data_IF_497671897554
#
_entry.id   IF_497671897554
#
_cell.length_a   1.000
_cell.length_b   1.000
_cell.length_c   1.000
_cell.angle_alpha   90.00
_cell.angle_beta   90.00
_cell.angle_gamma   90.00
#
_symmetry.space_group_name_H-M   'P 1'
#
loop_
_entity.id
_entity.type
_entity.pdbx_description
1 polymer ?
#
# COMPACT_ATOMS: atom_id res chain seq x y z
N UNK A 1 -7.92 -10.41 -27.08
CA UNK A 1 -9.13 -10.97 -26.15
C UNK A 1 -8.62 -11.12 -24.79
N UNK A 2 -8.66 -10.15 -23.93
CA UNK A 2 -8.38 -10.36 -22.01
C UNK A 2 -9.51 -11.39 -22.11
N UNK A 3 -9.17 -11.80 -20.43
CA UNK A 3 -9.62 -13.10 -20.15
C UNK A 3 -10.98 -12.23 -19.70
N UNK A 4 -10.65 -11.02 -19.25
CA UNK A 4 -11.84 -10.17 -18.79
C UNK A 4 -13.41 -9.92 -19.94
N UNK A 5 -13.07 -9.83 -20.79
CA UNK A 5 -13.89 -9.54 -21.80
C UNK A 5 -14.88 -11.31 -22.38
N UNK A 6 -14.12 -11.72 -22.13
CA UNK A 6 -14.85 -13.41 -22.05
C UNK A 6 -15.99 -13.72 -20.60
N UNK A 7 -15.57 -12.71 -20.18
CA UNK A 7 -16.09 -13.12 -18.62
C UNK A 7 -16.92 -11.74 -18.59
N UNK A 8 -17.76 -10.65 -19.15
CA UNK A 8 -18.55 -9.93 -18.97
C UNK A 8 -18.76 -9.28 -17.62
N UNK A 9 -17.13 -9.01 -16.93
CA UNK A 9 -17.10 -8.76 -15.55
C UNK A 9 -17.41 -7.86 -15.12
N UNK A 10 -18.42 -7.28 -13.78
CA UNK A 10 -19.35 -6.74 -13.70
C UNK A 10 -18.13 -5.85 -12.61
N UNK A 11 -18.12 -4.54 -12.08
CA UNK A 11 -17.84 -3.89 -11.48
C UNK A 11 -18.62 -4.66 -9.72
N UNK A 12 -19.65 -4.89 -9.26
CA UNK A 12 -20.04 -5.27 -8.41
C UNK A 12 -19.56 -6.43 -7.93
N UNK A 13 -19.59 -7.44 -8.96
CA UNK A 13 -18.79 -9.19 -8.45
C UNK A 13 -17.20 -8.58 -7.93
N UNK A 14 -16.84 -7.78 -8.86
CA UNK A 14 -15.31 -7.70 -7.62
C UNK A 14 -15.18 -6.99 -6.61
N UNK A 15 -16.15 -6.18 -6.84
CA UNK A 15 -16.54 -5.45 -4.96
C UNK A 15 -16.67 -6.18 -4.05
N UNK A 16 -17.50 -7.39 -4.90
CA UNK A 16 -17.67 -8.28 -3.70
C UNK A 16 -17.02 -9.51 -3.23
N UNK A 17 -16.70 -9.40 -4.46
CA UNK A 17 -14.91 -10.72 -4.30
C UNK A 17 -13.97 -9.89 -3.63
N UNK A 18 -13.38 -8.87 -3.99
CA UNK A 18 -12.04 -8.26 -2.82
C UNK A 18 -12.76 -7.27 -1.75
N UNK A 19 -13.80 -6.95 -1.86
CA UNK A 19 -14.69 -6.42 -0.64
C UNK A 19 -14.60 -7.26 0.54
N UNK A 20 -14.98 -8.41 0.83
CA UNK A 20 -15.30 -9.19 1.87
C UNK A 20 -14.26 -9.95 2.01
N UNK A 21 -13.17 -10.35 1.18
CA UNK A 21 -12.19 -11.22 1.75
C UNK A 21 -11.15 -10.69 2.60
N UNK A 22 -10.87 -11.07 3.37
CA UNK A 22 -9.56 -10.79 4.59
C UNK A 22 -8.28 -10.74 3.40
N UNK A 23 -7.62 -10.17 4.18
CA UNK A 23 -5.81 -9.75 2.94
C UNK A 23 -5.36 -11.00 2.48
N UNK A 24 -5.56 -11.93 3.51
CA UNK A 24 -4.71 -13.26 3.63
C UNK A 24 -5.33 -13.74 1.50
N UNK A 25 -6.28 -14.34 1.91
CA UNK A 25 -7.46 -14.30 0.96
C UNK A 25 -6.75 -14.03 -0.25
N UNK A 26 -7.03 -12.47 -0.52
CA UNK A 26 -7.04 -11.35 -1.37
C UNK A 26 -5.14 -11.56 -2.23
N UNK A 27 -4.91 -11.63 -1.29
CA UNK A 27 -3.26 -11.82 -2.07
C UNK A 27 -3.10 -13.20 -2.39
N UNK A 28 -3.43 -14.51 -1.87
CA UNK A 28 -3.87 -15.86 -2.47
C UNK A 28 -4.90 -15.62 -4.00
N UNK A 29 -5.54 -14.95 -3.97
CA UNK A 29 -6.72 -14.66 -5.35
C UNK A 29 -5.46 -13.97 -6.64
N UNK A 30 -4.79 -12.79 -6.23
CA UNK A 30 -3.81 -12.47 -6.80
C UNK A 30 -2.80 -13.20 -7.58
N UNK A 31 -2.02 -13.92 -6.38
CA UNK A 31 -0.94 -14.76 -7.10
C UNK A 31 -1.50 -15.96 -7.77
N UNK A 32 -2.66 -16.44 -7.43
CA UNK A 32 -3.28 -17.47 -8.16
C UNK A 32 -4.05 -17.31 -9.74
N UNK A 33 -4.53 -16.05 -9.71
CA UNK A 33 -4.63 -15.25 -10.96
C UNK A 33 -3.68 -15.12 -12.14
N UNK A 34 -2.85 -14.59 -11.44
CA UNK A 34 -1.29 -14.27 -11.90
C UNK A 34 -0.59 -15.70 -12.93
N UNK A 35 -0.76 -16.95 -12.01
CA UNK A 35 -0.21 -18.28 -12.28
C UNK A 35 -1.11 -19.01 -13.05
N UNK A 36 -2.80 -18.65 -13.23
CA UNK A 36 -3.34 -19.19 -14.46
C UNK A 36 -3.75 -18.45 -15.56
N UNK A 37 -3.13 -17.04 -15.82
CA UNK A 37 -3.77 -16.15 -16.85
C UNK A 37 -2.72 -15.56 -17.75
N UNK A 38 -1.10 -15.33 -16.95
CA UNK A 38 0.13 -15.09 -17.01
C UNK A 38 -0.40 -13.35 -17.11
N UNK A 39 -1.06 -12.77 -16.62
CA UNK A 39 -1.60 -11.32 -16.44
C UNK A 39 -2.23 -11.09 -14.63
N UNK A 40 -2.08 -9.92 -14.47
CA UNK A 40 -1.61 -9.49 -13.28
C UNK A 40 -3.10 -8.62 -12.72
N UNK A 41 -3.81 -9.23 -11.77
CA UNK A 41 -5.27 -8.66 -11.72
C UNK A 41 -4.95 -6.68 -11.41
N UNK A 42 -3.71 -6.45 -11.23
CA UNK A 42 -3.81 -4.97 -10.89
C UNK A 42 -3.43 -4.19 -12.41
N UNK A 43 -2.89 -4.70 -13.30
CA UNK A 43 -2.70 -4.26 -14.39
C UNK A 43 -4.69 -4.06 -15.41
N UNK A 44 -5.04 -5.20 -14.80
CA UNK A 44 -6.45 -5.19 -15.58
C UNK A 44 -7.20 -4.27 -14.91
N UNK A 45 -7.38 -4.24 -13.17
CA UNK A 45 -7.62 -2.81 -12.88
C UNK A 45 -7.61 -1.77 -13.04
N UNK A 46 -6.59 -0.93 -13.43
CA UNK A 46 -5.94 -0.07 -13.95
C UNK A 46 -5.97 0.22 -15.78
N UNK A 47 -6.53 -0.70 -16.22
CA UNK A 47 -6.74 -0.50 -17.69
C UNK A 47 -8.19 -0.53 -17.91
N UNK A 48 -8.81 -1.35 -17.23
CA UNK A 48 -10.44 -1.54 -16.98
C UNK A 48 -11.50 -0.31 -16.38
N UNK A 49 -10.82 -0.15 -15.23
CA UNK A 49 -11.38 0.89 -14.48
C UNK A 49 -11.48 2.03 -14.26
N UNK A 50 -11.82 3.36 -13.94
CA UNK A 50 -11.91 4.56 -13.84
C UNK A 50 -11.81 5.59 -12.25
N UNK A 51 -11.89 6.52 -12.13
CA UNK A 51 -12.30 7.44 -11.04
C UNK A 51 -11.86 6.32 -9.82
N UNK A 52 -12.49 6.83 -8.19
CA UNK A 52 -12.24 6.17 -7.19
C UNK A 52 -12.35 4.82 -7.24
N UNK A 53 -13.42 4.27 -7.61
CA UNK A 53 -13.11 2.63 -7.13
C UNK A 53 -12.28 1.73 -7.99
N UNK A 54 -11.41 2.43 -9.01
CA UNK A 54 -10.35 2.11 -9.58
C UNK A 54 -9.00 1.82 -8.63
N UNK A 55 -9.25 3.06 -7.51
CA UNK A 55 -8.15 3.53 -6.74
C UNK A 55 -8.36 2.51 -5.47
N UNK A 56 -9.32 2.62 -5.11
CA UNK A 56 -9.99 1.66 -3.78
C UNK A 56 -9.47 -0.52 -4.55
N UNK A 57 -9.82 -0.42 -5.48
CA UNK A 57 -9.63 -2.06 -5.95
C UNK A 57 -8.45 -2.13 -6.35
N UNK A 58 -7.34 -1.15 -6.57
CA UNK A 58 -5.91 -1.39 -6.90
C UNK A 58 -5.18 -1.33 -4.90
N UNK A 59 -5.72 -0.02 -4.45
CA UNK A 59 -5.51 -0.80 -2.98
C UNK A 59 -5.54 -1.78 -1.98
N UNK A 60 -6.93 -2.45 -2.90
CA UNK A 60 -7.30 -3.57 -1.88
C UNK A 60 -6.11 -5.16 -2.83
N UNK A 61 -5.40 -5.03 -3.74
CA UNK A 61 -4.49 -5.22 -4.32
C UNK A 61 -3.60 -5.57 -3.16
N UNK A 62 -2.93 -4.54 -2.09
CA UNK A 62 -1.80 -4.74 -2.10
C UNK A 62 -2.42 -5.30 0.00
N UNK A 63 -1.00 -5.70 0.68
CA UNK A 63 -0.83 -5.73 1.89
C UNK A 63 -0.87 -4.22 2.28
N UNK A 64 -1.62 -4.17 4.35
CA UNK A 64 -1.87 -2.89 4.53
C UNK A 64 -0.22 -2.39 4.75
N UNK A 65 1.05 -3.11 4.90
CA UNK A 65 2.27 -2.79 5.09
C UNK A 65 2.84 -1.99 4.03
N UNK A 66 2.34 -2.82 2.25
CA UNK A 66 2.36 -2.66 1.13
C UNK A 66 1.76 -1.07 0.57
N UNK A 67 0.69 -1.15 0.63
CA UNK A 67 0.38 0.04 0.72
C UNK A 67 0.52 1.73 1.68
N UNK A 68 0.59 1.23 2.95
CA UNK A 68 1.23 2.06 3.59
C UNK A 68 2.77 2.77 3.11
N UNK A 69 3.62 1.67 2.93
CA UNK A 69 5.02 1.90 2.10
C UNK A 69 4.85 2.96 0.92
N UNK A 70 3.54 2.72 0.37
CA UNK A 70 3.68 3.44 -1.35
C UNK A 70 2.66 4.96 -1.02
N UNK A 71 2.00 5.03 -0.38
CA UNK A 71 1.54 6.06 0.57
C UNK A 71 2.58 6.98 0.97
N UNK A 72 3.83 6.48 1.51
CA UNK A 72 4.36 6.98 2.07
C UNK A 72 5.59 7.58 1.13
N UNK A 73 6.01 6.53 0.09
CA UNK A 73 6.54 6.86 -1.29
C UNK A 73 6.29 8.21 -1.87
N UNK A 74 4.90 8.43 -2.27
CA UNK A 74 3.60 8.69 -3.42
C UNK A 74 4.25 10.47 -2.21
N UNK A 75 3.91 10.59 -0.77
CA UNK A 75 3.98 11.82 -0.02
C UNK A 75 5.13 12.38 -0.24
N UNK A 76 6.73 11.77 -0.21
CA UNK A 76 8.00 11.58 0.15
C UNK A 76 8.41 12.29 -1.62
N UNK A 77 7.40 11.76 -2.77
CA UNK A 77 8.52 11.59 -3.71
C UNK A 77 7.79 12.90 -4.67
N UNK A 78 7.20 14.11 -4.07
CA UNK A 78 6.52 15.21 -4.51
C UNK A 78 7.68 16.50 -4.74
N UNK A 79 7.46 17.36 -5.50
CA UNK A 79 8.62 18.85 -5.22
C UNK A 79 7.72 19.53 -3.55
N UNK A 80 6.25 18.93 -3.63
CA UNK A 80 6.03 19.39 -1.97
C UNK A 80 5.87 18.05 -1.45
N UNK A 81 6.37 18.02 -0.13
CA UNK A 81 5.93 16.74 0.96
C UNK A 81 4.99 17.11 1.27
N UNK A 82 3.95 15.94 0.96
CA UNK A 82 3.05 15.80 2.06
C UNK A 82 2.82 15.29 3.07
N UNK A 83 3.08 16.25 4.25
CA UNK A 83 3.46 16.38 5.44
C UNK A 83 2.18 15.33 6.13
N UNK A 84 0.86 15.72 5.80
CA UNK A 84 -0.60 14.90 6.68
C UNK A 84 -0.82 13.88 6.31
N UNK A 85 -0.41 13.27 5.35
CA UNK A 85 -0.49 11.50 4.88
C UNK A 85 1.26 11.17 5.98
N UNK A 86 1.90 11.32 5.56
CA UNK A 86 3.41 11.09 6.44
C UNK A 86 3.09 11.30 7.86
N UNK A 87 2.23 12.18 8.24
CA UNK A 87 2.04 11.94 9.98
C UNK A 87 1.41 11.45 10.35
N UNK A 88 0.07 11.16 9.19
CA UNK A 88 -1.39 9.60 9.72
C UNK A 88 -0.52 8.61 9.70
N UNK A 89 0.29 7.99 8.66
CA UNK A 89 0.63 7.12 8.60
C UNK A 89 1.68 6.84 10.14
N UNK A 90 2.82 8.00 10.01
CA UNK A 90 3.84 7.55 11.48
C UNK A 90 3.11 7.79 12.70
N UNK A 91 2.31 8.22 13.24
CA UNK A 91 1.68 8.71 14.22
C UNK A 91 0.19 7.87 14.67
N UNK A 92 -0.01 6.95 13.99
CA UNK A 92 -1.29 6.00 13.98
C UNK A 92 -1.00 4.61 14.00
N UNK A 93 0.45 4.18 13.13
CA UNK A 93 0.33 3.27 12.95
C UNK A 93 1.61 2.21 14.38
N UNK A 94 0.79 0.67 15.10
CA UNK A 94 1.89 0.79 15.90
C UNK A 94 3.25 0.50 15.21
N UNK A 95 4.23 0.12 15.94
CA UNK A 95 5.95 0.18 16.43
C UNK A 95 6.11 -1.48 15.74
N UNK A 96 5.62 -2.54 15.76
CA UNK A 96 4.94 -3.90 14.66
C UNK A 96 4.83 -3.39 13.01
N UNK A 97 3.44 -2.36 13.00
CA UNK A 97 3.31 -2.11 11.60
C UNK A 97 4.09 -1.39 11.04
N UNK A 98 4.72 -0.22 12.09
CA UNK A 98 6.19 0.39 11.14
C UNK A 98 7.53 -0.57 10.91
N UNK A 99 7.78 -1.50 12.06
CA UNK A 99 8.56 -2.59 11.53
C UNK A 99 8.24 -3.60 10.21
N UNK A 100 7.13 -3.61 9.70
CA UNK A 100 6.43 -3.84 8.44
C UNK A 100 6.79 -3.55 7.44
N UNK A 101 6.31 -1.95 7.62
CA UNK A 101 6.40 -1.22 6.48
C UNK A 101 7.56 -0.93 6.42
N UNK A 102 8.84 -0.90 7.23
CA UNK A 102 10.14 -0.83 6.95
C UNK A 102 10.86 -1.95 6.14
N UNK A 103 10.50 -3.23 6.53
CA UNK A 103 10.43 -4.17 5.69
C UNK A 103 10.28 -4.53 3.90
N UNK A 104 9.08 -3.92 3.81
CA UNK A 104 8.57 -3.85 2.55
C UNK A 104 9.28 -2.34 1.77
N UNK A 105 9.27 -1.38 2.09
CA UNK A 105 9.20 -0.36 1.74
C UNK A 105 10.46 -0.11 0.95
N UNK A 106 11.80 -1.05 1.30
CA UNK A 106 12.83 -0.88 0.11
C UNK A 106 12.45 -1.74 -1.16
N UNK A 107 10.99 -2.49 -1.34
CA UNK A 107 10.70 -3.59 -2.56
C UNK A 107 10.10 -1.85 -3.33
N UNK A 108 9.93 -0.77 -2.92
CA UNK A 108 9.36 0.04 -3.42
C UNK A 108 10.27 0.97 -4.17
N UNK A 109 11.58 1.00 -3.96
CA UNK A 109 12.97 1.93 -4.45
C UNK A 109 12.77 3.11 -3.37
N UNK A 110 13.65 3.13 -2.95
CA UNK A 110 14.99 4.65 -1.88
C UNK A 110 14.04 5.61 -2.07
N UNK A 111 14.12 5.47 -0.61
CA UNK A 111 14.43 6.59 0.55
C UNK A 111 14.66 6.53 1.72
N UNK A 112 14.75 5.64 2.69
CA UNK A 112 14.48 5.28 3.58
C UNK A 112 15.15 6.29 4.77
N UNK A 113 15.80 7.03 4.28
CA UNK A 113 17.17 8.08 5.04
C UNK A 113 16.29 9.17 5.42
N UNK A 114 15.57 9.59 4.19
CA UNK A 114 14.14 10.97 4.33
C UNK A 114 13.30 10.61 5.94
N UNK A 115 13.05 9.50 5.05
CA UNK A 115 11.95 8.87 6.48
C UNK A 115 12.73 9.47 7.76
N UNK A 116 13.70 8.42 8.05
CA UNK A 116 14.07 8.06 9.45
C UNK A 116 14.63 9.60 9.76
N UNK A 117 15.06 10.71 8.88
CA UNK A 117 15.50 11.88 9.24
C UNK A 117 14.32 12.60 9.54
N UNK A 118 13.17 12.40 9.11
CA UNK A 118 12.07 13.32 9.25
C UNK A 118 11.40 12.86 10.64
N UNK A 119 11.44 11.43 10.81
CA UNK A 119 10.91 10.92 11.96
C UNK A 119 11.89 11.27 13.42
N UNK A 120 12.99 11.18 13.17
CA UNK A 120 13.74 12.15 14.33
C UNK A 120 14.00 13.87 14.43
N UNK A 121 13.38 13.68 13.31
CA UNK A 121 13.21 15.72 13.64
C UNK A 121 11.96 16.13 14.17
N UNK A 122 10.87 14.63 13.70
CA UNK A 122 9.26 15.21 14.41
C UNK A 122 9.58 14.70 16.10
N UNK A 123 10.33 13.44 16.35
CA UNK A 123 10.63 13.00 17.76
C UNK A 123 11.27 13.98 18.70
N UNK A 124 12.17 14.99 18.01
CA UNK A 124 13.37 16.29 18.68
C UNK A 124 12.61 17.54 18.76
N UNK A 125 11.06 17.88 18.01
CA UNK A 125 9.86 18.58 18.35
C UNK A 125 8.82 17.95 18.90
N UNK A 126 8.30 17.40 19.02
CA UNK A 126 7.23 16.56 19.58
C UNK A 126 7.32 16.16 21.00
N UNK A 127 8.46 15.92 21.33
CA UNK A 127 8.84 14.98 23.00
C UNK A 127 7.71 13.75 23.01
N UNK A 128 7.88 12.93 22.27
CA UNK A 128 7.12 11.62 21.85
C UNK A 128 8.13 10.75 22.42
N UNK A 129 8.10 10.33 23.84
CA UNK A 129 8.64 9.41 24.50
C UNK A 129 8.88 8.00 24.38
N UNK A 130 7.70 7.27 23.38
CA UNK A 130 7.51 6.19 23.04
C UNK A 130 8.08 4.99 22.10
N UNK A 131 8.76 5.96 20.76
CA UNK A 131 9.93 5.40 19.98
C UNK A 131 11.23 4.88 20.36
N UNK A 132 11.26 5.01 21.62
CA UNK A 132 13.07 4.73 22.01
C UNK A 132 13.20 3.21 22.13
N UNK A 133 13.32 2.47 21.22
CA UNK A 133 13.74 0.80 21.61
C UNK A 133 14.04 0.60 19.84
N UNK A 134 14.70 1.41 19.12
CA UNK A 134 15.96 0.75 17.92
C UNK A 134 17.21 0.77 18.67
N UNK A 135 17.28 -0.65 19.21
CA UNK A 135 18.69 -1.06 19.84
C UNK A 135 18.72 -2.34 18.89
N UNK A 136 19.59 -2.45 18.06
CA UNK A 136 20.29 -3.39 17.05
C UNK A 136 19.48 -3.98 16.29
#
# INVERSE_FOLDING_TARGET
>A
MSALDRLKIREKEIVEVMGRRPVVQRIAILQKYKSLYKDNLFAIFNSKLTGYLKDCLIALCYTPAEFDAIELHRAMRGTDTDEDTIIEILCTRSNEQIKRIKNVYPKCKLLVYKIIKYILYLFSKLRLSSITEYGE
#
